data_IF_337522056645
#
_entry.id   IF_337522056645
#
_cell.length_a   1.000
_cell.length_b   1.000
_cell.length_c   1.000
_cell.angle_alpha   90.00
_cell.angle_beta   90.00
_cell.angle_gamma   90.00
#
_symmetry.space_group_name_H-M   'P 1'
#
loop_
_entity.id
_entity.type
_entity.pdbx_description
1 polymer ?
#
# COMPACT_ATOMS: atom_id res chain seq x y z
N UNK A 1 -46.81 50.22 -18.54
CA UNK A 1 -46.60 48.80 -17.39
C UNK A 1 -45.11 48.53 -17.93
N UNK A 2 -44.99 48.01 -17.25
CA UNK A 2 -43.36 47.34 -17.36
C UNK A 2 -43.18 46.24 -16.91
N UNK A 3 -42.58 45.34 -17.83
CA UNK A 3 -41.55 43.97 -17.27
C UNK A 3 -40.55 43.50 -18.16
N UNK A 4 -39.53 43.45 -16.99
CA UNK A 4 -38.05 43.08 -17.58
C UNK A 4 -37.90 41.81 -16.82
N UNK A 5 -37.76 41.18 -17.84
CA UNK A 5 -37.25 39.67 -17.41
C UNK A 5 -36.23 39.28 -17.72
N UNK A 6 -35.29 39.54 -16.08
CA UNK A 6 -34.21 38.43 -15.92
C UNK A 6 -34.47 37.02 -16.46
N UNK A 7 -33.46 36.72 -16.75
CA UNK A 7 -32.76 35.57 -16.98
C UNK A 7 -31.68 35.15 -16.16
N UNK A 8 -32.06 34.53 -14.92
CA UNK A 8 -31.09 33.81 -14.26
C UNK A 8 -30.11 32.23 -14.97
N UNK A 9 -29.21 32.40 -15.14
CA UNK A 9 -28.41 30.96 -15.85
C UNK A 9 -27.88 30.60 -14.66
N UNK A 10 -28.14 29.92 -13.98
CA UNK A 10 -27.42 28.51 -12.87
C UNK A 10 -26.82 27.83 -13.08
N UNK A 11 -25.08 28.06 -13.27
CA UNK A 11 -24.29 27.09 -13.60
C UNK A 11 -24.40 26.36 -12.42
N UNK A 12 -24.67 25.23 -12.73
CA UNK A 12 -24.06 24.12 -11.55
C UNK A 12 -22.78 23.31 -11.86
N UNK A 13 -21.35 23.99 -11.46
CA UNK A 13 -20.16 23.11 -11.32
C UNK A 13 -20.22 22.14 -10.19
N UNK A 14 -20.47 20.81 -11.64
CA UNK A 14 -19.77 19.54 -10.83
C UNK A 14 -18.85 19.32 -11.01
N UNK A 15 -18.16 19.92 -9.67
CA UNK A 15 -16.86 19.17 -9.54
C UNK A 15 -16.77 18.43 -9.25
N UNK A 16 -16.41 17.31 -10.12
CA UNK A 16 -15.70 15.89 -10.41
C UNK A 16 -14.70 15.57 -9.42
N UNK A 17 -14.59 15.24 -8.27
CA UNK A 17 -13.24 14.65 -7.71
C UNK A 17 -12.77 13.87 -8.64
N UNK A 18 -12.01 14.23 -9.04
CA UNK A 18 -10.95 13.00 -10.11
C UNK A 18 -10.00 12.54 -8.88
N UNK A 19 -10.18 11.06 -8.02
CA UNK A 19 -9.27 10.30 -7.91
C UNK A 19 -8.40 10.26 -8.85
N UNK A 20 -7.16 11.12 -8.27
CA UNK A 20 -6.08 10.77 -8.97
C UNK A 20 -5.26 9.38 -8.99
N UNK A 21 -5.44 8.68 -9.41
CA UNK A 21 -5.08 7.85 -9.24
C UNK A 21 -3.29 8.01 -9.66
N UNK A 22 -2.19 7.83 -8.43
CA UNK A 22 -1.46 7.91 -8.86
C UNK A 22 -0.67 6.61 -9.74
N UNK A 23 0.35 7.47 -10.62
CA UNK A 23 0.71 6.55 -11.48
C UNK A 23 2.03 5.03 -10.91
N UNK A 24 1.21 4.51 -10.97
CA UNK A 24 1.70 2.99 -10.53
C UNK A 24 3.38 3.03 -10.76
N UNK A 25 4.13 3.31 -9.75
CA UNK A 25 5.32 3.70 -10.04
C UNK A 25 5.88 1.80 -10.38
N UNK A 26 6.49 1.99 -11.26
CA UNK A 26 7.44 0.86 -11.73
C UNK A 26 8.41 0.03 -10.53
N UNK A 27 8.30 -0.42 -9.80
CA UNK A 27 8.88 -0.80 -8.45
C UNK A 27 9.34 -2.08 -9.63
N UNK A 28 11.12 -2.13 -10.01
CA UNK A 28 11.94 -3.03 -10.38
C UNK A 28 12.32 -3.74 -9.62
N UNK A 29 12.03 -3.55 -7.76
CA UNK A 29 12.56 -4.41 -6.90
C UNK A 29 11.83 -5.88 -6.76
N UNK A 30 10.39 -5.77 -7.00
CA UNK A 30 9.71 -6.78 -6.19
C UNK A 30 9.57 -7.38 -7.75
N UNK A 31 9.43 -8.65 -7.80
CA UNK A 31 9.08 -9.60 -8.78
C UNK A 31 7.46 -10.06 -8.50
N UNK A 32 6.58 -9.67 -9.60
CA UNK A 32 4.80 -9.90 -9.59
C UNK A 32 4.93 -11.55 -9.72
N UNK A 33 5.58 -12.30 -9.85
CA UNK A 33 5.92 -13.54 -9.87
C UNK A 33 6.10 -14.32 -8.52
N UNK A 34 6.79 -13.60 -7.86
CA UNK A 34 7.70 -14.16 -6.95
C UNK A 34 6.73 -14.01 -5.48
N UNK A 35 7.04 -14.81 -4.45
CA UNK A 35 6.56 -14.74 -3.03
C UNK A 35 5.76 -15.52 -2.98
N UNK A 36 4.76 -15.33 -1.39
CA UNK A 36 4.04 -16.57 -1.37
C UNK A 36 2.77 -15.89 -0.80
N UNK A 37 1.66 -16.73 -1.53
CA UNK A 37 0.03 -16.12 -1.09
C UNK A 37 -0.56 -16.92 0.13
N UNK A 38 -0.91 -16.53 0.85
CA UNK A 38 -1.18 -17.66 1.85
C UNK A 38 -2.93 -18.48 1.50
N UNK A 39 -3.76 -17.79 1.34
CA UNK A 39 -5.07 -18.16 0.14
C UNK A 39 -6.03 -18.07 1.41
N UNK A 40 -5.48 -17.12 2.16
CA UNK A 40 -6.20 -16.62 3.55
C UNK A 40 -6.50 -14.68 2.95
N UNK A 41 -7.51 -14.20 3.99
CA UNK A 41 -8.05 -12.93 4.04
C UNK A 41 -8.28 -12.48 5.78
N UNK A 42 -8.18 -11.21 5.75
CA UNK A 42 -8.19 -10.45 6.75
C UNK A 42 -8.88 -9.20 5.92
N UNK A 43 -9.69 -8.57 7.20
CA UNK A 43 -10.78 -7.02 6.71
C UNK A 43 -10.26 -5.86 6.15
N UNK A 44 -9.83 -5.26 5.07
CA UNK A 44 -8.99 -4.49 4.86
C UNK A 44 -8.88 -3.33 5.59
N UNK A 45 -9.89 -3.22 6.07
CA UNK A 45 -9.58 -1.67 7.42
C UNK A 45 -8.74 -1.90 8.26
N UNK A 46 -8.67 -3.34 8.39
CA UNK A 46 -7.97 -3.92 9.38
C UNK A 46 -6.76 -4.04 8.90
N UNK A 47 -6.22 -4.52 7.63
CA UNK A 47 -5.06 -4.65 7.03
C UNK A 47 -4.40 -3.03 6.67
N UNK A 48 -5.42 -2.18 6.63
CA UNK A 48 -4.64 -1.32 6.04
C UNK A 48 -4.37 0.06 7.59
N UNK A 49 -4.34 -0.58 8.46
CA UNK A 49 -4.41 0.13 9.70
C UNK A 49 -3.08 -0.46 10.12
N UNK A 50 -3.16 -1.83 10.09
CA UNK A 50 -1.34 -2.78 10.07
C UNK A 50 -0.51 -2.14 9.59
N UNK A 51 -0.52 -2.09 8.25
CA UNK A 51 0.53 -1.97 7.24
C UNK A 51 0.83 -0.34 7.56
N UNK A 52 -0.41 0.50 7.45
CA UNK A 52 0.04 1.94 7.67
C UNK A 52 0.94 2.16 9.37
N UNK A 53 0.50 1.62 10.18
CA UNK A 53 1.36 1.40 11.16
C UNK A 53 2.91 0.49 11.29
N UNK A 54 2.91 -0.38 10.36
CA UNK A 54 4.19 -0.64 10.14
C UNK A 54 5.23 0.31 9.63
N UNK A 55 4.58 1.01 8.31
CA UNK A 55 5.15 1.68 7.20
C UNK A 55 5.16 3.18 8.10
N UNK A 56 4.79 4.11 9.42
CA UNK A 56 5.33 4.89 10.17
C UNK A 56 6.68 4.50 10.78
N UNK A 57 6.68 3.66 11.64
CA UNK A 57 8.06 3.59 11.98
C UNK A 57 8.92 3.10 11.02
N UNK A 58 9.08 3.87 9.68
CA UNK A 58 10.03 3.50 8.84
C UNK A 58 10.28 5.43 8.46
N UNK A 59 11.15 6.23 8.96
CA UNK A 59 10.38 7.72 8.89
C UNK A 59 11.18 8.31 7.89
N UNK A 60 12.38 7.41 7.08
CA UNK A 60 13.13 7.78 6.16
C UNK A 60 13.53 6.79 4.98
N UNK A 61 13.68 6.76 4.12
CA UNK A 61 14.76 5.70 3.87
C UNK A 61 15.44 6.53 2.09
N UNK A 62 16.78 6.56 2.19
CA UNK A 62 17.59 7.17 0.48
C UNK A 62 17.56 5.69 -0.24
N UNK A 63 17.71 5.98 -1.65
CA UNK A 63 18.22 4.74 -2.25
C UNK A 63 19.74 4.71 -2.58
N UNK A 64 19.82 3.92 -1.93
CA UNK A 64 22.05 3.66 -2.36
C UNK A 64 22.43 3.43 -0.74
N UNK A 65 21.56 4.01 0.20
CA UNK A 65 22.04 4.52 1.26
C UNK A 65 21.92 2.63 2.27
N UNK A 66 23.60 2.15 2.53
CA UNK A 66 23.96 1.43 2.70
C UNK A 66 24.17 1.16 4.58
N UNK A 67 24.61 0.12 5.15
CA UNK A 67 25.03 -0.42 6.29
C UNK A 67 23.67 0.51 7.78
N UNK A 68 22.28 0.76 7.45
CA UNK A 68 21.54 1.78 8.67
C UNK A 68 21.10 0.32 9.26
N UNK A 69 21.97 -0.68 9.57
CA UNK A 69 21.04 -1.71 10.45
C UNK A 69 19.69 -2.10 11.00
N UNK A 70 18.47 -1.49 9.73
CA UNK A 70 17.17 -1.48 9.71
C UNK A 70 16.67 -3.12 10.31
N UNK A 71 16.20 -2.85 10.99
CA UNK A 71 15.13 -4.11 11.70
C UNK A 71 14.34 -4.21 10.48
N UNK A 72 13.52 -5.82 10.62
CA UNK A 72 12.32 -5.46 10.76
C UNK A 72 11.39 -5.34 11.56
N UNK A 73 10.32 -4.39 10.93
CA UNK A 73 9.54 -3.32 11.77
C UNK A 73 7.86 -4.19 11.86
N UNK A 74 7.03 -4.09 12.48
CA UNK A 74 5.70 -4.93 12.53
C UNK A 74 4.64 -3.91 12.89
N UNK A 75 3.36 -3.70 11.98
CA UNK A 75 2.72 -3.00 12.41
C UNK A 75 1.50 -3.52 12.92
N UNK A 76 0.61 -3.85 14.18
CA UNK A 76 -0.25 -4.47 14.72
C UNK A 76 -1.17 -3.69 15.30
N UNK A 77 -2.39 -4.14 15.15
CA UNK A 77 -3.74 -4.14 15.50
C UNK A 77 -3.88 -4.48 17.11
N UNK A 78 -4.58 -3.74 17.91
CA UNK A 78 -4.80 -4.13 19.06
C UNK A 78 -6.15 -4.48 18.87
N UNK A 79 -6.19 -6.07 19.94
CA UNK A 79 -7.54 -6.91 19.33
C UNK A 79 -7.84 -7.51 17.88
N UNK A 80 -7.21 -7.54 17.02
CA UNK A 80 -6.87 -8.21 16.09
C UNK A 80 -5.81 -8.91 15.50
N UNK A 81 -5.55 -10.58 15.25
CA UNK A 81 -4.66 -11.10 14.96
C UNK A 81 -3.39 -10.88 13.32
N UNK A 82 -3.76 -9.36 13.20
CA UNK A 82 -3.11 -9.34 11.53
C UNK A 82 -1.90 -8.43 12.16
N UNK A 83 -0.80 -8.76 11.61
CA UNK A 83 0.22 -8.12 11.49
C UNK A 83 0.68 -7.94 10.09
N UNK A 84 1.62 -6.93 10.56
CA UNK A 84 2.28 -6.15 8.69
C UNK A 84 3.60 -6.30 9.27
N UNK A 85 4.53 -6.86 7.86
CA UNK A 85 5.83 -6.88 8.83
C UNK A 85 6.60 -6.09 7.33
N UNK A 86 8.07 -5.51 7.91
CA UNK A 86 8.27 -4.94 6.94
C UNK A 86 9.76 -4.95 7.24
N UNK A 87 10.72 -5.11 6.28
CA UNK A 87 11.56 -4.45 6.10
C UNK A 87 12.26 -4.43 4.89
N UNK A 88 12.97 -2.58 5.21
CA UNK A 88 13.31 -1.73 3.65
C UNK A 88 14.98 -1.92 3.37
N UNK A 89 15.63 -2.64 2.07
CA UNK A 89 16.55 -2.74 2.12
C UNK A 89 17.49 -1.01 1.25
N UNK A 90 18.79 -1.73 1.02
CA UNK A 90 19.33 -0.64 0.39
C UNK A 90 18.98 0.39 -0.68
N UNK A 91 17.72 -0.06 -1.64
CA UNK A 91 17.21 0.27 -2.39
C UNK A 91 15.33 1.30 -2.33
N UNK A 92 15.17 0.93 -0.57
CA UNK A 92 13.99 1.19 -0.22
C UNK A 92 12.52 0.13 -0.98
N UNK A 93 13.20 -0.62 -1.49
CA UNK A 93 12.43 -1.60 -1.95
C UNK A 93 11.89 -1.19 -3.49
N UNK A 94 12.68 -0.13 -4.13
CA UNK A 94 12.80 0.34 -5.34
C UNK A 94 11.67 1.62 -5.64
N UNK A 95 11.59 2.07 -4.03
CA UNK A 95 10.76 3.37 -3.85
C UNK A 95 11.62 4.58 -4.19
N UNK A 96 11.43 5.50 -4.99
CA UNK A 96 12.32 6.89 -5.10
C UNK A 96 12.21 8.32 -4.29
N UNK A 97 10.54 7.91 -3.65
CA UNK A 97 10.38 8.91 -2.80
C UNK A 97 9.59 8.31 -0.78
N UNK A 98 10.29 8.18 -0.13
CA UNK A 98 9.64 7.61 0.98
C UNK A 98 8.84 8.63 1.82
N UNK A 99 7.73 7.53 1.61
CA UNK A 99 6.54 8.10 2.61
C UNK A 99 5.96 7.19 3.28
N UNK A 100 4.73 6.84 3.67
CA UNK A 100 4.20 5.89 4.08
C UNK A 100 3.14 6.20 2.90
N UNK A 101 2.36 7.21 2.25
CA UNK A 101 1.49 6.09 1.10
C UNK A 101 2.21 5.15 0.20
N UNK A 102 3.58 5.40 -0.23
CA UNK A 102 4.75 4.77 -0.75
C UNK A 102 5.17 3.22 -0.43
N UNK A 103 4.89 3.27 0.93
CA UNK A 103 5.42 2.19 1.99
C UNK A 103 4.08 1.32 1.56
N UNK A 104 2.85 1.85 1.66
CA UNK A 104 1.58 1.23 2.01
C UNK A 104 0.93 0.31 0.15
N UNK A 105 1.74 1.14 -0.45
CA UNK A 105 1.67 0.76 -2.23
C UNK A 105 2.50 -0.38 -2.21
N UNK A 106 3.37 -0.71 -1.87
CA UNK A 106 4.20 -1.96 -1.30
C UNK A 106 3.51 -3.11 -1.15
N UNK A 107 2.76 -3.07 -0.22
CA UNK A 107 1.91 -3.57 0.41
C UNK A 107 0.65 -4.14 -0.59
N UNK A 108 0.07 -3.24 -0.63
CA UNK A 108 -1.19 -3.40 -1.84
C UNK A 108 -0.69 -4.13 -3.22
N UNK A 109 0.80 -3.77 -3.69
CA UNK A 109 1.10 -4.14 -5.26
C UNK A 109 1.42 -5.40 -4.92
N UNK A 110 2.19 -6.33 -4.13
CA UNK A 110 3.18 -7.23 -3.88
C UNK A 110 2.58 -8.40 -2.78
N UNK A 111 1.49 -7.44 -1.68
CA UNK A 111 0.72 -8.76 -1.23
C UNK A 111 -0.60 -8.74 -1.71
N UNK A 112 -1.70 -8.03 -1.67
CA UNK A 112 -2.78 -7.67 -1.76
C UNK A 112 -3.02 -8.37 -3.07
N UNK A 113 -2.74 -6.93 -4.55
CA UNK A 113 -2.73 -7.51 -5.74
C UNK A 113 -2.54 -8.53 -6.32
N UNK A 114 -1.20 -8.84 -5.89
CA UNK A 114 -0.46 -9.75 -6.72
C UNK A 114 -1.37 -11.29 -5.98
N UNK A 115 -1.59 -11.46 -4.99
CA UNK A 115 -2.49 -12.34 -4.22
C UNK A 115 -3.64 -12.69 -4.62
N UNK A 116 -4.44 -11.42 -4.87
CA UNK A 116 -5.74 -11.21 -5.44
C UNK A 116 -5.74 -11.96 -6.73
N UNK A 117 -4.89 -11.75 -7.67
CA UNK A 117 -4.58 -12.52 -9.08
C UNK A 117 -4.60 -13.88 -8.88
N UNK A 118 -3.70 -14.52 -8.34
CA UNK A 118 -4.08 -15.98 -7.39
C UNK A 118 -5.05 -16.59 -7.28
N UNK A 119 -5.57 -16.15 -5.97
CA UNK A 119 -6.52 -16.16 -5.29
C UNK A 119 -7.23 -15.46 -4.95
N UNK A 120 -8.15 -14.94 -5.93
CA UNK A 120 -9.88 -13.88 -6.02
C UNK A 120 -9.74 -13.87 -4.40
N UNK A 121 -10.56 -12.81 -3.79
CA UNK A 121 -11.26 -12.99 -2.88
C UNK A 121 -12.42 -11.50 -2.79
N UNK A 122 -13.52 -11.56 -2.04
CA UNK A 122 -14.49 -10.80 -2.70
C UNK A 122 -13.98 -9.43 -1.64
N UNK A 123 -14.88 -8.11 -2.56
CA UNK A 123 -14.97 -6.95 -2.00
C UNK A 123 -14.41 -6.88 -0.26
N UNK A 124 -13.47 -5.57 0.03
CA UNK A 124 -13.45 -4.91 1.55
C UNK A 124 -12.85 -6.74 2.12
N UNK A 125 -12.13 -7.54 1.58
CA UNK A 125 -10.95 -8.36 2.19
C UNK A 125 -9.36 -7.76 1.61
N UNK A 126 -8.65 -8.13 2.29
CA UNK A 126 -7.15 -8.36 1.89
C UNK A 126 -6.38 -9.32 2.08
N UNK A 127 -5.64 -9.91 1.08
CA UNK A 127 -4.94 -11.13 0.65
C UNK A 127 -3.52 -11.03 1.97
N UNK A 128 -3.72 -12.33 2.85
CA UNK A 128 -2.40 -13.05 3.14
C UNK A 128 -1.07 -13.06 2.33
N UNK A 129 -0.08 -12.95 2.64
CA UNK A 129 1.10 -13.27 1.81
C UNK A 129 2.41 -12.68 2.10
N UNK A 130 3.27 -13.07 1.86
CA UNK A 130 4.39 -12.25 1.53
C UNK A 130 5.82 -12.44 0.05
N UNK A 131 6.40 -11.37 0.76
CA UNK A 131 7.43 -11.31 -0.51
C UNK A 131 8.33 -10.81 -0.24
N UNK A 132 9.96 -10.99 -0.22
CA UNK A 132 11.15 -10.70 -0.53
C UNK A 132 11.43 -10.10 -1.89
N UNK A 133 11.99 -8.90 -2.13
CA UNK A 133 12.78 -7.85 -3.13
C UNK A 133 13.61 -9.00 -3.71
N UNK A 134 14.15 -9.54 -5.01
CA UNK A 134 15.51 -9.81 -5.26
C UNK A 134 16.86 -8.59 -5.06
N UNK A 135 16.25 -7.22 -5.35
CA UNK A 135 17.32 -6.55 -5.59
C UNK A 135 17.78 -5.70 -4.52
N UNK A 136 17.65 -5.88 -3.36
CA UNK A 136 18.11 -5.91 -1.85
C UNK A 136 17.68 -5.97 -0.99
N UNK A 137 16.67 -6.76 -0.93
CA UNK A 137 16.52 -7.67 0.36
C UNK A 137 15.16 -7.03 0.83
N UNK A 138 14.95 -5.83 0.59
CA UNK A 138 13.37 -5.72 1.22
C UNK A 138 11.87 -6.34 1.32
N UNK A 139 11.34 -6.53 2.19
CA UNK A 139 10.28 -7.54 2.44
C UNK A 139 8.94 -7.12 3.09
N UNK A 140 7.97 -7.34 2.57
CA UNK A 140 6.58 -6.95 2.87
C UNK A 140 6.07 -8.43 3.05
N UNK A 141 5.27 -8.12 3.82
CA UNK A 141 4.23 -9.48 4.20
C UNK A 141 3.41 -9.66 5.59
N UNK A 142 1.98 -9.42 5.05
CA UNK A 142 1.03 -9.63 5.92
C UNK A 142 0.19 -10.62 6.34
N UNK A 143 0.59 -11.49 7.57
CA UNK A 143 -0.44 -12.06 7.74
C UNK A 143 -0.57 -12.72 9.11
N UNK A 144 -1.41 -13.74 9.77
CA UNK A 144 -1.92 -13.94 11.34
C UNK A 144 -0.70 -13.91 12.37
N UNK A 145 -0.73 -13.44 12.58
CA UNK A 145 0.28 -13.86 14.23
C UNK A 145 1.58 -13.17 13.94
N UNK A 146 1.86 -12.83 12.77
CA UNK A 146 3.48 -12.34 12.59
C UNK A 146 4.20 -13.25 11.69
#
# INVERSE_FOLDING_TARGET
>A
MRLSTILTLLVSITGALALAVAPRQRNGCFDMTKGACVGRQADSNNATIAITNACNKVTSCTPGETRHGRGRITGIIKGFPCTATLYVGDMCGGVNVWNTPSCVELFNMFVDARCEAQRPSGDGLYQLGYQTAPCDGSFVSFNFGG
#
